data_IF_748631350452
#
_entry.id   IF_748631350452
#
_cell.length_a   1.000
_cell.length_b   1.000
_cell.length_c   1.000
_cell.angle_alpha   90.00
_cell.angle_beta   90.00
_cell.angle_gamma   90.00
#
_symmetry.space_group_name_H-M   'P 1'
#
loop_
_entity.id
_entity.type
_entity.pdbx_description
1 polymer ?
#
# COMPACT_ATOMS: atom_id res chain seq x y z
N UNK A 1 27.46 -6.19 -13.00
CA UNK A 1 27.28 -6.18 -11.62
C UNK A 1 26.64 -4.88 -10.81
N UNK A 2 27.19 -3.88 -11.26
CA UNK A 2 26.41 -2.33 -10.43
C UNK A 2 24.62 -2.27 -10.76
N UNK A 3 24.05 -2.80 -12.13
CA UNK A 3 22.43 -2.75 -12.32
C UNK A 3 22.44 -3.61 -11.49
N UNK A 4 22.79 -5.23 -11.08
CA UNK A 4 21.84 -5.58 -10.31
C UNK A 4 21.98 -5.47 -8.95
N UNK A 5 23.14 -5.07 -8.34
CA UNK A 5 23.15 -4.03 -6.79
C UNK A 5 21.69 -2.83 -6.65
N UNK A 6 21.88 -2.44 -7.84
CA UNK A 6 20.47 -1.10 -7.52
C UNK A 6 19.51 -1.48 -7.79
N UNK A 7 19.05 -2.45 -8.62
CA UNK A 7 17.68 -3.11 -8.87
C UNK A 7 17.23 -4.06 -7.38
N UNK A 8 18.36 -4.40 -6.91
CA UNK A 8 18.18 -5.41 -5.50
C UNK A 8 17.61 -4.18 -4.64
N UNK A 9 18.53 -3.20 -4.46
CA UNK A 9 18.14 -2.04 -3.07
C UNK A 9 16.58 -0.95 -3.41
N UNK A 10 16.13 -0.94 -4.97
CA UNK A 10 14.80 -0.11 -5.15
C UNK A 10 13.81 -1.22 -4.58
N UNK A 11 13.99 -2.62 -4.78
CA UNK A 11 13.09 -3.86 -4.52
C UNK A 11 12.92 -3.80 -2.73
N UNK A 12 14.43 -3.75 -2.39
CA UNK A 12 14.55 -4.11 -0.87
C UNK A 12 14.13 -2.44 0.16
N UNK A 13 14.30 -1.48 -0.86
CA UNK A 13 13.64 -0.35 0.20
C UNK A 13 12.30 -0.16 -0.43
N UNK A 14 11.62 -0.52 -1.49
CA UNK A 14 10.47 -0.67 -1.62
C UNK A 14 9.37 -1.76 -0.46
N UNK A 15 10.07 -2.68 -0.12
CA UNK A 15 9.43 -3.62 0.26
C UNK A 15 9.47 -3.13 2.17
N UNK A 16 10.25 -2.51 1.98
CA UNK A 16 10.89 -1.58 3.79
C UNK A 16 9.62 -1.06 4.08
N UNK A 17 9.60 0.11 3.05
CA UNK A 17 8.40 0.72 3.29
C UNK A 17 6.88 0.38 3.33
N UNK A 18 6.68 -0.14 1.89
CA UNK A 18 5.62 -0.76 2.23
C UNK A 18 5.20 -1.43 3.38
N UNK A 19 5.69 -2.36 4.41
CA UNK A 19 5.67 -3.02 5.47
C UNK A 19 5.50 -1.85 6.33
N UNK A 20 6.02 -0.64 6.74
CA UNK A 20 5.75 0.18 7.61
C UNK A 20 4.02 0.91 7.30
N UNK A 21 4.03 0.74 6.07
CA UNK A 21 2.58 1.48 5.58
C UNK A 21 1.61 0.42 6.37
N UNK A 22 1.39 -0.77 5.99
CA UNK A 22 1.33 -1.94 6.48
C UNK A 22 0.91 -2.24 7.91
N UNK A 23 1.87 -2.03 8.60
CA UNK A 23 2.38 -2.60 10.11
C UNK A 23 1.08 -2.63 11.42
N UNK A 24 0.74 -1.08 11.00
CA UNK A 24 -0.76 -0.93 11.87
C UNK A 24 -2.14 -1.28 11.52
N UNK A 25 -1.99 -2.14 10.54
CA UNK A 25 -3.53 -2.77 9.95
C UNK A 25 -3.02 -4.37 10.71
N UNK A 26 -2.07 -5.04 11.32
CA UNK A 26 -1.46 -5.60 11.65
C UNK A 26 -1.33 -6.94 10.33
N UNK A 27 -1.11 -6.55 9.27
CA UNK A 27 -0.69 -7.43 7.94
C UNK A 27 0.77 -7.32 7.67
N UNK A 28 1.55 -7.76 8.47
CA UNK A 28 2.97 -6.85 8.27
C UNK A 28 4.13 -8.34 7.61
N UNK A 29 3.42 -9.38 7.29
CA UNK A 29 3.82 -10.65 6.99
C UNK A 29 3.41 -11.05 5.48
N UNK A 30 2.59 -10.07 5.11
CA UNK A 30 2.12 -10.69 3.91
C UNK A 30 1.52 -9.48 3.07
N UNK A 31 2.04 -8.90 1.40
CA UNK A 31 1.22 -8.04 0.81
C UNK A 31 0.14 -7.89 0.62
N UNK A 32 -0.62 -7.42 1.24
CA UNK A 32 -2.13 -7.58 1.21
C UNK A 32 -2.89 -6.98 -0.29
N UNK A 33 -2.21 -7.76 -1.09
CA UNK A 33 -2.67 -7.76 -2.93
C UNK A 33 -3.96 -8.13 -2.73
N UNK A 34 -4.63 -7.66 -3.24
CA UNK A 34 -6.13 -7.72 -3.33
C UNK A 34 -6.91 -7.76 -2.09
N UNK A 35 -6.90 -7.04 -1.65
CA UNK A 35 -7.35 -6.73 -0.04
C UNK A 35 -8.07 -5.41 0.01
N UNK A 36 -8.81 -4.64 -1.13
CA UNK A 36 -9.40 -3.44 -1.31
C UNK A 36 -10.53 -2.92 0.03
N UNK A 37 -10.51 -3.60 1.12
CA UNK A 37 -11.15 -3.35 2.13
C UNK A 37 -10.62 -2.14 3.01
N UNK A 38 -8.93 -2.02 2.50
CA UNK A 38 -8.36 -0.60 3.18
C UNK A 38 -8.34 -0.08 2.63
N UNK A 39 -8.75 0.06 1.24
CA UNK A 39 -8.64 1.34 0.68
C UNK A 39 -10.10 2.04 0.77
N UNK A 40 -9.93 3.43 1.19
CA UNK A 40 -10.53 4.75 1.11
C UNK A 40 -10.23 6.17 0.60
N UNK A 41 -11.61 6.96 0.44
CA UNK A 41 -11.42 8.23 -0.10
C UNK A 41 -11.82 9.07 0.45
N UNK A 42 -10.83 10.64 0.55
CA UNK A 42 -10.63 11.83 1.47
C UNK A 42 -11.90 12.85 0.78
N UNK A 43 -12.61 12.44 -0.43
CA UNK A 43 -13.28 13.45 -1.13
C UNK A 43 -14.62 12.19 -1.26
N UNK A 44 -15.23 13.35 -0.32
CA UNK A 44 -17.00 12.55 0.00
C UNK A 44 -17.44 12.51 -1.58
N UNK A 45 -17.96 13.67 -2.25
CA UNK A 45 -18.23 13.36 -3.53
C UNK A 45 -17.69 12.48 -4.35
N UNK A 46 -16.39 11.93 -4.47
CA UNK A 46 -15.84 10.84 -5.60
C UNK A 46 -16.07 9.50 -4.81
N UNK A 47 -15.92 9.42 -3.56
CA UNK A 47 -16.45 8.10 -2.62
C UNK A 47 -17.81 7.39 -2.31
N UNK A 48 -18.69 8.75 -2.83
CA UNK A 48 -20.31 8.10 -3.06
C UNK A 48 -20.22 8.01 -4.56
N UNK A 49 -19.58 8.74 -5.91
CA UNK A 49 -19.76 8.41 -7.31
C UNK A 49 -19.21 6.98 -7.75
N UNK A 50 -17.80 6.52 -6.64
CA UNK A 50 -16.96 5.74 -6.98
C UNK A 50 -17.87 4.50 -5.72
N UNK A 51 -18.43 4.54 -5.50
CA UNK A 51 -18.91 3.15 -4.83
C UNK A 51 -17.28 2.78 -3.75
N UNK A 52 -16.83 4.01 -2.92
CA UNK A 52 -16.04 3.66 -2.44
C UNK A 52 -16.00 4.01 -0.79
N UNK A 53 -15.46 3.56 0.28
CA UNK A 53 -15.23 3.92 1.63
C UNK A 53 -15.02 5.32 1.44
N UNK A 54 -15.64 6.23 2.66
CA UNK A 54 -14.67 7.62 3.06
C UNK A 54 -14.28 7.58 3.55
N UNK A 55 -12.96 7.84 4.11
CA UNK A 55 -12.22 7.94 5.42
C UNK A 55 -12.82 9.41 5.58
N UNK A 56 -12.87 10.21 6.83
CA UNK A 56 -13.02 11.67 7.62
C UNK A 56 -11.91 11.80 8.23
#
# INVERSE_FOLDING_TARGET
DKVAERLVEVFRAANVELKKIFAPMGRSTELPIGMSDGLSIDDKAMAERLEISYAC
#
